data_IF_021861446451
#
_entry.id   IF_021861446451
#
_cell.length_a   1.000
_cell.length_b   1.000
_cell.length_c   1.000
_cell.angle_alpha   90.00
_cell.angle_beta   90.00
_cell.angle_gamma   90.00
#
_symmetry.space_group_name_H-M   'P 1'
#
loop_
_entity.id
_entity.type
_entity.pdbx_description
1 polymer ?
#
# COMPACT_ATOMS: atom_id res chain seq x y z
N UNK A 1 -16.14 35.64 2.10
CA UNK A 1 -16.54 35.83 0.72
C UNK A 1 -14.73 35.41 0.03
N UNK A 2 -14.57 34.01 0.08
CA UNK A 2 -13.53 33.27 -0.20
C UNK A 2 -13.79 32.95 -1.75
N UNK A 3 -13.33 33.41 -2.59
CA UNK A 3 -13.03 33.24 -4.26
C UNK A 3 -12.31 32.40 -4.10
N UNK A 4 -12.72 30.75 -4.21
CA UNK A 4 -11.52 30.12 -5.31
C UNK A 4 -11.83 30.61 -6.44
N UNK A 5 -10.48 30.59 -6.76
CA UNK A 5 -10.10 31.06 -8.55
C UNK A 5 -10.27 29.29 -8.43
N UNK A 6 -10.42 29.10 -10.03
CA UNK A 6 -10.18 27.80 -10.56
C UNK A 6 -8.89 27.35 -10.82
N UNK A 7 -7.61 26.51 -10.33
CA UNK A 7 -6.48 26.55 -11.02
C UNK A 7 -6.60 25.40 -12.21
N UNK A 8 -6.78 25.63 -13.07
CA UNK A 8 -6.99 24.87 -14.58
C UNK A 8 -5.33 24.22 -14.33
N UNK A 9 -6.00 22.55 -14.40
CA UNK A 9 -4.64 21.79 -14.76
C UNK A 9 -3.97 20.43 -14.53
N UNK A 10 -4.86 20.16 -13.75
CA UNK A 10 -4.43 18.63 -13.04
C UNK A 10 -4.73 17.61 -14.23
N UNK A 11 -3.58 17.70 -15.31
CA UNK A 11 -3.34 17.03 -16.58
C UNK A 11 -2.71 16.06 -16.28
N UNK A 12 -2.41 15.40 -15.17
CA UNK A 12 -1.60 14.17 -14.84
C UNK A 12 -2.63 12.80 -14.75
N UNK A 13 -2.91 12.53 -15.68
CA UNK A 13 -3.40 11.04 -16.36
C UNK A 13 -2.76 10.23 -14.84
N UNK A 14 -3.60 9.97 -14.25
CA UNK A 14 -3.96 8.34 -13.15
C UNK A 14 -3.71 7.37 -14.04
N UNK A 15 -2.90 6.91 -14.66
CA UNK A 15 -2.77 5.56 -15.43
C UNK A 15 -3.56 4.12 -14.48
N UNK A 16 -4.53 4.51 -14.21
CA UNK A 16 -5.30 3.51 -13.40
C UNK A 16 -5.75 2.02 -14.25
N UNK A 17 -3.89 1.64 -14.90
CA UNK A 17 -3.30 0.49 -15.63
C UNK A 17 -3.04 -0.27 -14.99
N UNK A 18 -3.53 -0.81 -13.60
CA UNK A 18 -3.09 -1.93 -13.30
C UNK A 18 -4.81 -2.71 -13.04
N UNK A 19 -5.39 -2.90 -14.54
CA UNK A 19 -6.34 -3.76 -14.69
C UNK A 19 -5.99 -4.75 -14.89
N UNK A 20 -5.77 -6.32 -14.24
CA UNK A 20 -5.53 -7.29 -14.81
C UNK A 20 -5.20 -8.28 -16.25
N UNK A 21 -3.89 -7.60 -16.09
CA UNK A 21 -3.78 -9.03 -17.52
C UNK A 21 -2.48 -9.48 -16.93
N UNK A 22 -2.15 -10.74 -16.24
CA UNK A 22 -1.76 -11.53 -16.27
C UNK A 22 -0.43 -11.58 -16.87
N UNK A 23 0.68 -10.74 -17.20
CA UNK A 23 1.70 -10.94 -18.29
C UNK A 23 2.68 -12.43 -17.81
N UNK A 24 2.93 -13.25 -18.36
CA UNK A 24 3.90 -14.77 -18.11
C UNK A 24 5.07 -13.72 -17.00
N UNK A 25 5.23 -14.39 -16.34
CA UNK A 25 6.28 -14.21 -15.35
C UNK A 25 7.56 -14.24 -15.99
N UNK A 26 8.39 -13.16 -16.15
CA UNK A 26 9.79 -13.64 -16.45
C UNK A 26 10.73 -13.38 -15.49
N UNK A 27 11.79 -14.49 -15.79
CA UNK A 27 12.87 -14.84 -15.00
C UNK A 27 13.97 -13.31 -14.85
N UNK A 28 14.01 -12.73 -13.68
CA UNK A 28 15.15 -11.63 -13.82
C UNK A 28 16.09 -12.18 -13.04
N UNK A 29 17.79 -11.82 -12.85
CA UNK A 29 18.79 -12.37 -11.80
C UNK A 29 19.35 -11.36 -11.49
N UNK A 30 19.42 -11.10 -9.75
CA UNK A 30 20.09 -10.05 -9.80
C UNK A 30 21.04 -10.76 -8.49
N UNK A 31 21.78 -9.38 -7.95
CA UNK A 31 23.00 -10.44 -6.57
C UNK A 31 22.34 -10.00 -5.71
N UNK A 32 22.78 -10.60 -4.63
CA UNK A 32 22.15 -10.22 -3.17
C UNK A 32 23.00 -10.86 -1.93
N UNK A 33 23.69 -10.13 -0.82
CA UNK A 33 23.69 -10.73 0.10
C UNK A 33 23.56 -12.00 0.40
N UNK A 34 24.19 -12.94 0.91
CA UNK A 34 24.30 -14.12 1.02
C UNK A 34 23.23 -14.06 2.25
N UNK A 35 23.42 -13.59 3.36
CA UNK A 35 22.77 -13.80 4.73
C UNK A 35 21.37 -13.24 4.15
N UNK A 36 21.13 -11.85 3.52
CA UNK A 36 19.65 -11.61 3.51
C UNK A 36 18.92 -12.33 2.53
N UNK A 37 19.91 -13.09 1.41
CA UNK A 37 19.45 -14.36 0.58
C UNK A 37 18.71 -15.56 1.85
N UNK A 38 19.72 -16.04 3.11
CA UNK A 38 19.08 -16.91 3.72
C UNK A 38 17.96 -16.62 4.56
N UNK A 39 17.81 -15.07 5.09
CA UNK A 39 17.05 -14.73 5.80
C UNK A 39 15.44 -14.56 4.98
N UNK A 40 16.05 -14.15 3.93
CA UNK A 40 13.78 -14.68 2.87
C UNK A 40 13.85 -15.54 2.73
N UNK A 41 14.42 -16.81 2.76
CA UNK A 41 14.49 -17.86 2.50
C UNK A 41 14.07 -18.61 3.60
N UNK A 42 14.44 -18.24 4.59
CA UNK A 42 13.91 -18.87 6.18
C UNK A 42 12.35 -18.21 6.52
N UNK A 43 12.10 -16.93 5.97
CA UNK A 43 10.73 -16.25 6.05
C UNK A 43 9.57 -16.59 4.88
N UNK A 44 10.28 -16.90 3.90
CA UNK A 44 9.17 -17.38 2.82
C UNK A 44 7.88 -18.18 2.85
N UNK A 45 8.06 -19.33 3.72
CA UNK A 45 7.41 -20.19 3.86
C UNK A 45 6.91 -21.03 2.76
N UNK A 46 5.63 -21.87 2.73
CA UNK A 46 5.65 -22.78 0.86
C UNK A 46 5.57 -22.58 0.33
N UNK A 47 5.76 -20.83 -0.33
CA UNK A 47 5.59 -20.38 -1.44
C UNK A 47 7.07 -19.84 -2.19
N UNK A 48 8.18 -20.62 -1.33
CA UNK A 48 9.58 -19.91 -1.28
C UNK A 48 10.24 -18.43 -1.75
N UNK A 49 10.99 -18.79 -1.82
CA UNK A 49 12.01 -17.25 -2.03
C UNK A 49 11.25 -15.92 -2.72
N UNK A 50 11.07 -16.48 -4.35
CA UNK A 50 10.45 -15.96 -5.43
C UNK A 50 9.40 -14.99 -4.89
N UNK A 51 8.30 -16.19 -4.68
CA UNK A 51 6.84 -15.79 -4.06
C UNK A 51 7.08 -14.36 -3.08
N UNK A 52 7.89 -14.78 -1.89
CA UNK A 52 8.44 -13.42 -0.51
C UNK A 52 9.33 -12.69 -1.11
N UNK A 53 10.31 -12.42 -2.29
CA UNK A 53 10.53 -11.00 -2.67
C UNK A 53 9.70 -10.49 -3.49
N UNK A 54 8.94 -11.28 -4.07
CA UNK A 54 7.52 -10.44 -5.15
C UNK A 54 6.52 -9.92 -4.22
N UNK A 55 6.46 -10.43 -3.64
CA UNK A 55 5.15 -9.46 -2.51
C UNK A 55 6.23 -8.95 -1.62
N UNK A 56 7.33 -8.57 -1.52
CA UNK A 56 8.19 -7.64 -0.88
C UNK A 56 8.59 -6.20 -1.93
N UNK A 57 8.73 -6.64 -2.89
CA UNK A 57 8.87 -5.85 -3.90
C UNK A 57 7.47 -4.54 -4.23
N UNK A 58 6.67 -5.61 -4.52
CA UNK A 58 5.47 -5.04 -4.79
C UNK A 58 5.26 -4.03 -3.63
N UNK A 59 5.05 -4.58 -1.99
CA UNK A 59 4.82 -3.45 -1.10
C UNK A 59 6.25 -2.66 -1.12
N UNK A 60 7.01 -2.33 -1.57
CA UNK A 60 8.11 -1.32 -1.50
C UNK A 60 7.74 -0.34 -2.43
N UNK A 61 7.30 -0.77 -4.05
CA UNK A 61 6.82 -0.12 -4.89
C UNK A 61 5.36 0.95 -4.25
N UNK A 62 4.33 0.09 -4.08
CA UNK A 62 3.52 0.81 -3.20
C UNK A 62 3.41 1.92 -1.96
N UNK A 63 4.90 1.68 -0.92
CA UNK A 63 5.07 2.96 -0.28
C UNK A 63 5.75 3.60 -0.85
N UNK A 64 6.71 3.30 -1.73
CA UNK A 64 7.36 4.69 -3.00
C UNK A 64 6.29 5.73 -3.52
N UNK A 65 5.58 4.65 -4.27
CA UNK A 65 4.61 5.45 -4.63
C UNK A 65 3.42 6.60 -3.45
N UNK A 66 3.36 5.97 -2.74
CA UNK A 66 2.34 6.34 -1.21
C UNK A 66 3.18 8.01 -1.30
N UNK A 67 4.49 7.44 -0.81
CA UNK A 67 6.05 8.81 -0.43
C UNK A 67 5.27 9.93 -1.40
N UNK A 68 5.43 9.60 -2.82
CA UNK A 68 5.46 11.04 -3.71
C UNK A 68 4.28 11.64 -3.68
N UNK A 69 3.38 10.65 -3.44
CA UNK A 69 1.68 11.21 -3.50
C UNK A 69 1.58 12.23 -2.15
N UNK A 70 2.24 11.94 -1.06
CA UNK A 70 2.39 12.55 0.25
C UNK A 70 2.94 13.73 0.34
N UNK A 71 4.15 13.51 -0.84
CA UNK A 71 5.43 14.63 -1.16
C UNK A 71 4.51 15.81 -1.89
N UNK A 72 3.93 15.63 -2.32
CA UNK A 72 2.95 16.53 -2.88
C UNK A 72 1.89 17.15 -2.56
N UNK A 73 1.09 16.39 -2.01
CA UNK A 73 0.58 16.87 -0.69
C UNK A 73 0.66 18.05 0.22
N UNK A 74 1.35 17.49 1.10
CA UNK A 74 2.58 18.50 1.72
C UNK A 74 3.43 19.58 1.39
N UNK A 75 3.66 19.80 0.03
CA UNK A 75 3.91 20.58 -0.92
C UNK A 75 2.73 21.91 -1.14
N UNK A 76 1.38 21.13 -1.16
CA UNK A 76 0.46 22.48 -1.17
C UNK A 76 -0.21 22.71 -0.08
N UNK A 77 -0.59 22.26 0.57
CA UNK A 77 -1.35 21.91 1.96
C UNK A 77 -0.32 22.36 3.62
N UNK A 78 1.09 21.98 3.18
CA UNK A 78 1.83 21.67 4.42
C UNK A 78 2.17 20.49 5.42
N UNK A 79 3.19 20.51 6.09
CA UNK A 79 3.20 19.24 6.91
C UNK A 79 1.87 18.51 7.59
N UNK A 80 1.63 17.76 7.69
CA UNK A 80 0.72 17.16 8.67
C UNK A 80 1.40 17.18 9.75
N UNK A 81 0.92 17.90 10.89
CA UNK A 81 1.05 18.08 12.66
C UNK A 81 1.18 16.91 13.03
N UNK A 82 2.32 16.18 14.10
CA UNK A 82 1.90 15.23 14.96
C UNK A 82 0.66 15.20 15.97
N UNK A 83 -0.26 16.13 16.29
CA UNK A 83 -1.48 16.39 17.03
C UNK A 83 -2.50 15.61 15.90
N UNK A 84 -2.43 15.88 14.55
CA UNK A 84 -3.60 15.88 13.82
C UNK A 84 -3.24 14.10 13.20
N UNK A 85 -2.04 13.97 13.11
CA UNK A 85 -1.83 12.67 13.29
C UNK A 85 -2.72 11.55 14.35
N UNK A 86 -2.04 11.69 15.49
CA UNK A 86 -2.68 11.82 16.45
C UNK A 86 -4.28 11.47 16.82
N UNK A 87 -4.79 12.62 16.29
CA UNK A 87 -6.69 12.56 15.68
C UNK A 87 -7.17 11.54 15.65
N UNK A 88 -6.03 11.31 13.93
CA UNK A 88 -6.86 10.50 12.98
C UNK A 88 -6.67 9.12 13.55
N UNK A 89 -5.86 8.74 13.83
CA UNK A 89 -5.12 7.60 14.83
C UNK A 89 -6.12 6.91 15.66
N UNK A 90 -6.47 7.93 16.39
CA UNK A 90 -7.24 7.60 18.16
C UNK A 90 -8.86 7.46 16.88
N UNK A 91 -9.36 8.09 15.69
CA UNK A 91 -10.29 8.01 15.12
C UNK A 91 -10.27 6.51 14.44
N UNK A 92 -9.46 6.19 13.62
CA UNK A 92 -8.90 4.57 13.12
C UNK A 92 -8.94 4.00 13.95
N UNK A 93 -8.68 3.64 15.25
CA UNK A 93 -8.83 2.80 16.54
C UNK A 93 -10.30 2.36 16.46
N UNK A 94 -11.17 3.72 17.12
CA UNK A 94 -12.26 3.43 17.46
C UNK A 94 -12.97 2.67 16.38
N UNK A 95 -12.99 3.06 15.10
CA UNK A 95 -13.72 2.82 14.10
C UNK A 95 -13.30 1.08 13.76
N UNK A 96 -12.18 0.65 14.12
CA UNK A 96 -11.98 -1.14 14.18
C UNK A 96 -12.32 -1.62 15.33
N UNK A 97 -12.57 -0.78 16.61
CA UNK A 97 -13.64 -1.39 17.56
C UNK A 97 -14.82 -1.40 17.46
N UNK A 98 -15.77 -0.34 16.79
CA UNK A 98 -17.12 -0.41 16.44
C UNK A 98 -17.58 -1.52 15.10
N UNK A 99 -16.72 -2.35 14.53
CA UNK A 99 -17.37 -3.33 13.80
C UNK A 99 -17.40 -4.21 14.38
N UNK A 100 -18.69 -5.11 15.06
CA UNK A 100 -18.94 -6.35 15.47
C UNK A 100 -18.52 -7.15 14.24
N UNK A 101 -17.37 -8.27 14.58
CA UNK A 101 -17.64 -9.41 14.11
C UNK A 101 -18.70 -9.85 13.69
N UNK A 102 -19.55 -9.64 12.67
CA UNK A 102 -21.13 -10.39 12.48
C UNK A 102 -21.49 -10.63 11.14
N UNK A 103 -20.67 -11.63 10.29
CA UNK A 103 -20.71 -12.27 9.22
C UNK A 103 -20.67 -14.36 9.99
N UNK A 104 -21.42 -14.71 10.93
CA UNK A 104 -21.51 -15.65 11.18
C UNK A 104 -21.67 -16.73 9.56
N UNK A 105 -21.05 -17.35 9.37
CA UNK A 105 -21.33 -18.29 7.83
C UNK A 105 -21.82 -19.73 8.25
N UNK A 106 -23.18 -19.30 7.52
CA UNK A 106 -24.16 -20.59 7.08
C UNK A 106 -23.70 -21.79 6.55
N UNK A 107 -22.86 -22.05 7.20
CA UNK A 107 -22.60 -23.79 6.80
C UNK A 107 -23.27 -24.96 7.85
N UNK A 108 -24.46 -24.83 7.73
CA UNK A 108 -25.06 -26.26 7.76
C UNK A 108 -25.94 -26.68 7.41
N UNK A 109 -25.15 -27.34 5.87
CA UNK A 109 -26.49 -28.24 5.52
C UNK A 109 -25.54 -29.85 4.56
N UNK A 110 -25.58 -30.99 5.71
CA UNK A 110 -25.41 -31.94 5.60
C UNK A 110 -26.59 -32.95 6.14
#
# INVERSE_FOLDING_TARGET
MYSLTPHAGYGGGIRSSMGGMSEPTQKYSISMPRDVAEAARARSGPSGLSAYVTAAVTRQIERDNLAELIAVAEAEIGPITAEEIREKGDLLVRAHQEEPTGTEDGRSAA
#
